data_IF_521178853260
#
_entry.id   IF_521178853260
#
_cell.length_a   1.000
_cell.length_b   1.000
_cell.length_c   1.000
_cell.angle_alpha   90.00
_cell.angle_beta   90.00
_cell.angle_gamma   90.00
#
_symmetry.space_group_name_H-M   'P 1'
#
loop_
_entity.id
_entity.type
_entity.pdbx_description
1 polymer ?
#
# COMPACT_ATOMS: atom_id res chain seq x y z
N UNK A 1 -13.89 -29.17 -29.62
CA UNK A 1 -13.05 -28.23 -30.92
C UNK A 1 -13.33 -26.77 -30.87
N UNK A 2 -12.71 -26.25 -29.54
CA UNK A 2 -12.59 -24.38 -30.03
C UNK A 2 -11.33 -24.66 -29.65
N UNK A 3 -10.28 -24.38 -30.01
CA UNK A 3 -8.88 -23.96 -30.11
C UNK A 3 -8.56 -22.93 -29.35
N UNK A 4 -8.19 -23.02 -28.24
CA UNK A 4 -7.51 -21.70 -27.67
C UNK A 4 -6.47 -21.18 -28.11
N UNK A 5 -6.93 -20.30 -28.92
CA UNK A 5 -6.08 -19.52 -30.12
C UNK A 5 -4.87 -18.26 -29.83
N UNK A 6 -4.83 -18.33 -28.29
CA UNK A 6 -4.26 -17.44 -27.41
C UNK A 6 -2.74 -17.93 -27.30
N UNK A 7 -2.49 -19.45 -27.52
CA UNK A 7 -0.93 -19.96 -27.66
C UNK A 7 -0.37 -19.28 -28.17
N UNK A 8 -0.54 -18.78 -29.67
CA UNK A 8 0.04 -18.31 -30.94
C UNK A 8 0.90 -17.29 -30.62
N UNK A 9 0.54 -16.31 -30.00
CA UNK A 9 0.47 -15.10 -29.90
C UNK A 9 2.40 -14.43 -28.98
N UNK A 10 2.65 -15.48 -28.89
CA UNK A 10 4.20 -15.27 -27.99
C UNK A 10 4.03 -14.17 -26.59
N UNK A 11 3.24 -13.73 -26.76
CA UNK A 11 2.91 -12.67 -25.25
C UNK A 11 3.44 -13.25 -24.13
N UNK A 12 4.23 -13.32 -23.16
CA UNK A 12 4.48 -13.81 -21.80
C UNK A 12 3.19 -13.56 -20.95
N UNK A 13 2.52 -14.60 -20.99
CA UNK A 13 1.54 -14.91 -19.97
C UNK A 13 2.17 -14.63 -18.88
N UNK A 14 1.84 -13.36 -18.10
CA UNK A 14 2.35 -13.05 -16.92
C UNK A 14 1.45 -13.06 -16.45
N UNK A 15 1.85 -14.50 -15.36
CA UNK A 15 0.68 -14.93 -14.64
C UNK A 15 0.73 -14.21 -13.08
N UNK A 16 -0.41 -13.29 -12.89
CA UNK A 16 -0.33 -12.34 -11.89
C UNK A 16 0.52 -12.85 -10.45
N UNK A 17 1.44 -12.45 -10.38
CA UNK A 17 2.07 -12.18 -9.65
C UNK A 17 1.74 -12.63 -7.85
N UNK A 18 1.89 -13.87 -7.78
CA UNK A 18 0.91 -14.50 -6.73
C UNK A 18 0.57 -13.43 -5.83
N UNK A 19 -0.64 -12.81 -6.01
CA UNK A 19 -0.92 -11.56 -4.75
C UNK A 19 -1.42 -12.36 -3.73
N UNK A 20 -0.79 -12.06 -2.43
CA UNK A 20 -1.21 -12.76 -0.88
C UNK A 20 -2.48 -12.07 -0.43
N UNK A 21 -3.23 -12.66 -0.83
CA UNK A 21 -5.22 -12.19 -0.55
C UNK A 21 -4.66 -11.96 0.99
N UNK A 22 -4.10 -12.79 1.84
CA UNK A 22 -4.00 -12.85 2.78
C UNK A 22 -3.92 -11.16 3.45
N UNK A 23 -2.50 -10.76 3.10
CA UNK A 23 -2.00 -9.94 3.31
C UNK A 23 -2.92 -8.37 3.29
N UNK A 24 -3.46 -8.31 2.22
CA UNK A 24 -4.25 -7.51 1.43
C UNK A 24 -6.01 -7.50 2.21
N UNK A 25 -6.19 -8.24 3.23
CA UNK A 25 -7.35 -8.57 3.64
C UNK A 25 -6.81 -8.39 5.56
N UNK A 26 -5.69 -8.65 5.92
CA UNK A 26 -4.95 -7.84 7.09
C UNK A 26 -4.92 -6.34 6.84
N UNK A 27 -4.55 -5.88 5.58
CA UNK A 27 -4.47 -4.35 5.70
C UNK A 27 -6.06 -3.46 5.43
N UNK A 28 -6.60 -4.16 4.48
CA UNK A 28 -8.27 -3.66 4.84
C UNK A 28 -8.61 -3.85 6.29
N UNK A 29 -8.30 -4.97 6.74
CA UNK A 29 -8.77 -5.10 8.14
C UNK A 29 -8.38 -3.42 9.38
N UNK A 30 -7.00 -3.22 9.11
CA UNK A 30 -6.11 -2.39 9.43
C UNK A 30 -7.19 -0.48 9.59
N UNK A 31 -7.29 -0.63 8.18
CA UNK A 31 -7.72 0.35 7.33
C UNK A 31 -8.88 0.89 8.10
N UNK A 32 -9.72 -0.45 8.09
CA UNK A 32 -11.22 -0.37 8.99
C UNK A 32 -10.75 0.24 10.39
N UNK A 33 -10.16 -0.46 11.04
CA UNK A 33 -9.76 -0.12 12.93
C UNK A 33 -9.32 1.48 12.94
N UNK A 34 -8.23 2.04 12.19
CA UNK A 34 -7.75 3.14 12.31
C UNK A 34 -8.69 4.16 12.14
N UNK A 35 -10.13 4.36 10.89
CA UNK A 35 -11.14 5.05 10.71
C UNK A 35 -12.04 5.11 11.85
N UNK A 36 -12.42 3.74 12.47
CA UNK A 36 -13.17 3.52 13.49
C UNK A 36 -12.82 4.20 14.69
N UNK A 37 -11.20 4.30 15.24
CA UNK A 37 -10.65 5.27 16.21
C UNK A 37 -10.26 6.48 15.99
N UNK A 38 -10.40 6.99 14.69
CA UNK A 38 -10.07 8.67 14.23
C UNK A 38 -11.32 8.93 14.68
N UNK A 39 -12.58 8.67 14.29
CA UNK A 39 -13.96 9.28 14.19
C UNK A 39 -14.22 9.61 15.57
N UNK A 40 -14.61 11.05 15.69
CA UNK A 40 -15.14 11.87 16.90
C UNK A 40 -16.35 11.86 17.47
N UNK A 41 -16.84 11.65 18.53
CA UNK A 41 -18.28 11.53 18.69
C UNK A 41 -19.17 10.29 18.75
N UNK A 42 -18.67 9.35 18.48
CA UNK A 42 -19.62 7.91 18.30
C UNK A 42 -19.50 7.40 19.55
N UNK A 43 -21.07 6.96 20.52
CA UNK A 43 -21.68 6.01 21.60
C UNK A 43 -21.18 4.55 21.77
N UNK A 44 -20.85 3.92 20.41
CA UNK A 44 -19.91 2.78 20.34
C UNK A 44 -18.67 2.96 20.88
N UNK A 45 -18.35 4.06 21.84
CA UNK A 45 -17.41 3.99 22.53
C UNK A 45 -16.64 2.68 23.49
N UNK A 46 -17.72 1.65 24.25
CA UNK A 46 -17.56 0.86 25.09
C UNK A 46 -17.65 -0.32 24.17
N UNK A 47 -17.80 -0.46 23.11
CA UNK A 47 -17.90 -2.01 22.68
C UNK A 47 -16.74 -1.90 21.60
N UNK A 48 -15.41 -0.95 21.50
CA UNK A 48 -14.43 -1.08 20.64
C UNK A 48 -13.68 -2.26 21.29
N UNK A 49 -13.10 -2.64 21.00
CA UNK A 49 -11.63 -3.65 20.86
C UNK A 49 -10.63 -2.48 21.21
N UNK A 50 -10.60 -1.51 21.78
CA UNK A 50 -9.54 0.04 21.88
C UNK A 50 -8.99 -0.40 23.31
N UNK A 51 -9.82 -1.24 23.68
CA UNK A 51 -8.73 -1.60 24.96
C UNK A 51 -8.19 -3.35 25.23
N UNK A 52 -8.22 -3.81 24.55
CA UNK A 52 -8.06 -5.46 24.77
C UNK A 52 -6.82 -6.08 24.00
N UNK A 53 -5.77 -5.14 23.68
CA UNK A 53 -4.70 -5.30 22.72
C UNK A 53 -3.96 -4.27 23.53
N UNK A 54 -2.52 -5.19 23.87
CA UNK A 54 -1.21 -4.39 24.40
C UNK A 54 -0.60 -3.28 23.20
N UNK A 55 -1.38 -3.07 22.07
CA UNK A 55 -1.04 -2.70 21.30
C UNK A 55 -1.94 -2.00 20.29
N UNK A 56 -1.74 -0.79 19.80
CA UNK A 56 -2.98 -0.32 19.08
C UNK A 56 -3.53 -0.02 17.65
N UNK A 57 -4.25 0.44 17.18
CA UNK A 57 -4.82 -0.10 15.59
C UNK A 57 -3.48 0.87 14.73
N UNK A 58 -2.46 1.33 15.32
CA UNK A 58 -1.66 2.29 14.43
C UNK A 58 -0.67 1.01 14.14
N UNK A 59 -0.06 0.13 15.53
CA UNK A 59 0.90 -1.02 15.45
C UNK A 59 0.49 -1.80 14.34
N UNK A 60 -0.76 -2.61 14.26
CA UNK A 60 -0.98 -3.42 13.91
C UNK A 60 -0.86 -2.99 12.09
N UNK A 61 -0.98 -1.82 11.76
CA UNK A 61 -0.65 -0.77 10.37
C UNK A 61 0.33 -1.30 10.06
N UNK A 62 1.46 -0.57 10.50
CA UNK A 62 2.52 -0.80 10.77
C UNK A 62 3.49 -2.13 10.17
N UNK A 63 3.66 -2.69 11.44
CA UNK A 63 3.71 -4.14 11.40
C UNK A 63 3.04 -4.74 9.79
N UNK A 64 2.01 -4.72 9.43
CA UNK A 64 1.59 -5.50 7.78
C UNK A 64 2.75 -5.03 7.31
N UNK A 65 2.52 -3.42 7.09
CA UNK A 65 3.34 -2.60 5.83
C UNK A 65 4.44 -2.81 5.76
N UNK A 66 5.04 -3.89 7.18
CA UNK A 66 6.60 -4.11 7.23
C UNK A 66 6.68 -5.57 6.71
N UNK A 67 6.06 -6.26 6.88
CA UNK A 67 5.72 -7.80 6.41
C UNK A 67 5.59 -7.72 5.26
N UNK A 68 4.62 -7.18 4.41
CA UNK A 68 4.78 -7.13 3.07
C UNK A 68 5.92 -6.15 2.54
N UNK A 69 6.57 -5.28 2.99
CA UNK A 69 7.58 -4.72 2.12
C UNK A 69 8.61 -5.80 2.41
N UNK A 70 8.91 -6.70 3.34
CA UNK A 70 10.06 -7.38 4.00
C UNK A 70 9.69 -8.91 3.05
N UNK A 71 8.31 -8.91 2.42
CA UNK A 71 7.57 -10.05 1.37
C UNK A 71 8.23 -9.64 -0.04
N UNK A 72 7.66 -8.43 -0.59
CA UNK A 72 8.15 -7.68 -1.72
C UNK A 72 9.75 -7.90 -2.20
N UNK A 73 10.21 -7.24 -1.13
CA UNK A 73 11.81 -6.90 -1.35
C UNK A 73 12.78 -7.98 -1.21
N UNK A 74 12.68 -8.60 -0.50
CA UNK A 74 13.28 -9.90 0.28
C UNK A 74 13.89 -10.14 -0.14
N UNK A 75 13.26 -11.30 -1.36
CA UNK A 75 14.03 -11.77 -3.04
C UNK A 75 14.34 -11.48 -3.20
N UNK A 76 14.21 -9.91 -3.94
CA UNK A 76 15.46 -8.74 -4.31
C UNK A 76 16.37 -8.58 -3.51
N UNK A 77 16.27 -8.53 -2.44
CA UNK A 77 17.88 -8.45 -1.89
C UNK A 77 18.61 -9.65 -1.88
N UNK A 78 17.95 -10.75 -1.97
CA UNK A 78 18.57 -11.88 -1.97
C UNK A 78 19.49 -11.93 -3.33
N UNK A 79 18.96 -12.27 -4.04
CA UNK A 79 19.28 -11.83 -5.32
C UNK A 79 20.42 -10.58 -6.26
N UNK A 80 19.90 -9.66 -5.65
CA UNK A 80 20.94 -8.27 -6.08
C UNK A 80 21.42 -7.68 -5.25
N UNK A 81 21.40 -8.04 -4.17
CA UNK A 81 21.80 -7.08 -2.69
C UNK A 81 22.01 -6.01 -2.52
N UNK A 82 21.28 -6.02 -1.34
CA UNK A 82 20.96 -4.85 -0.42
C UNK A 82 20.79 -3.01 -1.29
N UNK A 83 22.36 -2.83 -1.64
CA UNK A 83 22.73 -1.75 -2.98
C UNK A 83 21.29 -1.50 -3.55
N UNK A 84 21.33 -2.54 -4.39
CA UNK A 84 19.75 -2.62 -6.11
C UNK A 84 18.87 -2.63 -5.21
N UNK A 85 18.47 -3.41 -4.05
CA UNK A 85 17.34 -3.41 -3.71
C UNK A 85 16.93 -1.76 -3.15
N UNK A 86 17.85 -0.99 -2.09
CA UNK A 86 17.57 0.10 -1.54
C UNK A 86 17.47 0.88 -2.98
N UNK A 87 18.30 1.10 -4.14
CA UNK A 87 17.94 2.06 -5.36
C UNK A 87 17.15 2.04 -5.85
N UNK A 88 15.98 0.31 -6.44
CA UNK A 88 14.73 0.33 -6.49
C UNK A 88 13.76 1.13 -5.85
N UNK A 89 13.82 0.50 -4.30
CA UNK A 89 13.02 1.49 -3.56
C UNK A 89 12.75 3.00 -3.44
N UNK A 90 14.20 3.64 -3.20
CA UNK A 90 14.24 5.22 -3.62
C UNK A 90 13.65 5.52 -4.53
N UNK A 91 13.78 5.15 -5.70
CA UNK A 91 13.07 5.09 -6.94
C UNK A 91 11.78 5.02 -7.22
N UNK A 92 11.09 4.47 -6.74
CA UNK A 92 9.45 4.36 -6.26
C UNK A 92 9.40 5.02 -5.29
N UNK A 93 9.90 5.24 -4.16
CA UNK A 93 9.81 6.69 -3.31
C UNK A 93 9.78 8.09 -3.84
N UNK A 94 10.84 8.46 -5.12
CA UNK A 94 11.26 9.78 -5.49
C UNK A 94 9.93 9.90 -6.51
N UNK A 95 9.37 9.10 -7.00
CA UNK A 95 8.16 9.00 -8.17
C UNK A 95 7.12 9.34 -7.06
N UNK A 96 6.84 8.96 -6.30
CA UNK A 96 5.29 8.99 -5.48
C UNK A 96 5.79 10.22 -4.71
N UNK A 97 6.57 10.88 -4.16
CA UNK A 97 7.05 12.01 -3.35
C UNK A 97 6.76 13.21 -4.53
N UNK A 98 8.05 12.99 -6.09
CA UNK A 98 7.50 13.88 -6.97
C UNK A 98 6.11 13.93 -7.62
N UNK A 99 5.21 13.02 -8.00
CA UNK A 99 3.37 13.25 -7.80
C UNK A 99 2.96 13.89 -7.01
N UNK A 100 3.32 13.61 -5.72
CA UNK A 100 3.14 14.61 -4.80
C UNK A 100 2.60 15.96 -4.95
N UNK A 101 4.25 16.16 -4.98
CA UNK A 101 4.68 17.74 -4.76
C UNK A 101 3.81 18.12 -6.14
N UNK A 102 3.81 17.90 -7.28
CA UNK A 102 2.74 17.78 -8.43
C UNK A 102 1.44 18.20 -7.95
N UNK A 103 1.09 17.52 -7.37
CA UNK A 103 -0.08 17.45 -7.04
C UNK A 103 -0.47 18.61 -5.83
N UNK A 104 0.41 19.07 -5.11
CA UNK A 104 0.43 19.81 -4.31
C UNK A 104 0.62 21.18 -5.04
N UNK A 105 1.38 21.66 -5.73
CA UNK A 105 2.07 22.79 -6.50
C UNK A 105 0.34 23.09 -7.33
N UNK A 106 -0.48 22.32 -7.97
CA UNK A 106 -1.31 22.24 -9.01
C UNK A 106 -2.33 22.96 -7.94
N UNK A 107 -2.62 22.10 -7.15
CA UNK A 107 -3.48 22.39 -5.53
C UNK A 107 -3.64 24.11 -5.68
N UNK A 108 -2.29 24.63 -5.08
CA UNK A 108 -1.80 25.97 -4.62
C UNK A 108 -2.23 26.78 -5.89
N UNK A 109 -1.46 26.43 -7.25
CA UNK A 109 -1.72 27.07 -8.46
C UNK A 109 -3.57 27.35 -8.59
N UNK A 110 -4.33 26.33 -8.01
CA UNK A 110 -5.63 26.49 -8.50
C UNK A 110 -6.69 27.31 -7.16
N UNK A 111 -5.77 27.72 -6.45
CA UNK A 111 -6.58 27.67 -5.15
C UNK A 111 -6.17 29.36 -5.08
N UNK A 112 -4.99 30.25 -5.94
CA UNK A 112 -4.40 31.32 -6.22
C UNK A 112 -5.00 32.02 -7.49
N UNK A 113 -5.89 31.03 -8.68
CA UNK A 113 -6.20 31.93 -9.60
C UNK A 113 -7.85 31.34 -9.15
N UNK A 114 -8.42 30.85 -8.34
CA UNK A 114 -9.85 30.62 -7.87
C UNK A 114 -9.71 32.42 -7.05
N UNK A 115 -8.64 32.59 -6.53
CA UNK A 115 -9.07 33.56 -5.01
C UNK A 115 -8.54 34.55 -6.14
N UNK A 116 -9.10 34.75 -7.18
CA UNK A 116 -9.05 36.44 -8.01
C UNK A 116 -10.71 36.39 -8.51
#
# INVERSE_FOLDING_TARGET
MLSDKRTYMGLPYQSPQNRNLQLDFFRGLALIVIFINHMPDNPWFWYTPSRFGLSDAAEVFVFSSGFASALAYGRCFERAGLWLGLVRILYRCVQIYSAHLTSFVLLALVCVIGNR
#
